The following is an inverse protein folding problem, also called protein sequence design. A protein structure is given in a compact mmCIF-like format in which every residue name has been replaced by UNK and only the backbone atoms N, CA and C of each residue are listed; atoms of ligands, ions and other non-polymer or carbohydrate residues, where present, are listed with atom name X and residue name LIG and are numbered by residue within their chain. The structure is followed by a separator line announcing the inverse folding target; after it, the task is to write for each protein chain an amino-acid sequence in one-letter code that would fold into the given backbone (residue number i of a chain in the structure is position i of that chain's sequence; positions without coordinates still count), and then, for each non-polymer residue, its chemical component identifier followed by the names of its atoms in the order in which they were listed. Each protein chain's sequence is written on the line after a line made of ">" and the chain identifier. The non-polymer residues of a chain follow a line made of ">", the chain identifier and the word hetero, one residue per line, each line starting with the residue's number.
data_IF_827577749969
#
_entry.id   IF_827577749969
#
_cell.length_a   1.000
_cell.length_b   1.000
_cell.length_c   1.000
_cell.angle_alpha   90.00
_cell.angle_beta   90.00
_cell.angle_gamma   90.00
#
_symmetry.space_group_name_H-M   'P 1'
#
loop_
_entity.id
_entity.type
_entity.pdbx_description
1 polymer ?
#
# COMPACT_ATOMS: atom_id res chain seq x y z
N UNK A 1 -28.97 -30.73 10.29
CA UNK A 1 -27.66 -31.06 10.37
C UNK A 1 -26.72 -31.03 9.72
N UNK A 2 -26.34 -30.73 8.11
CA UNK A 2 -25.98 -30.26 7.43
C UNK A 2 -25.73 -28.83 7.32
N UNK A 3 -26.17 -27.77 7.47
CA UNK A 3 -25.77 -26.68 7.46
C UNK A 3 -25.04 -25.98 8.26
N UNK A 4 -25.16 -26.50 9.74
CA UNK A 4 -23.78 -25.99 10.87
C UNK A 4 -22.60 -26.28 10.23
N UNK A 5 -22.42 -27.71 9.70
CA UNK A 5 -20.97 -27.95 9.32
C UNK A 5 -20.09 -27.23 8.36
N UNK A 6 -21.17 -26.31 7.60
CA UNK A 6 -20.70 -25.24 6.94
C UNK A 6 -20.84 -23.66 7.40
N UNK A 7 -21.97 -23.49 8.49
CA UNK A 7 -21.79 -22.24 8.77
C UNK A 7 -20.56 -21.68 9.77
N UNK A 8 -20.07 -22.51 10.50
CA UNK A 8 -19.01 -22.38 11.45
C UNK A 8 -17.47 -22.12 10.79
N UNK A 9 -17.20 -22.59 9.55
CA UNK A 9 -15.86 -22.30 8.71
C UNK A 9 -16.15 -21.22 7.86
N UNK A 10 -17.56 -20.98 8.08
CA UNK A 10 -18.13 -19.65 6.71
C UNK A 10 -17.51 -18.56 7.46
N UNK A 11 -17.98 -18.48 9.02
CA UNK A 11 -18.12 -17.31 10.13
C UNK A 11 -16.47 -16.89 10.17
N UNK A 12 -16.17 -18.48 10.54
CA UNK A 12 -14.50 -18.49 10.96
C UNK A 12 -13.52 -17.78 9.59
N UNK A 13 -14.07 -18.18 8.48
CA UNK A 13 -13.12 -17.27 7.03
C UNK A 13 -13.67 -15.92 7.18
N UNK A 14 -15.37 -15.22 7.55
CA UNK A 14 -15.88 -14.10 6.99
C UNK A 14 -14.47 -13.35 8.26
N UNK A 15 -14.75 -14.04 9.45
CA UNK A 15 -13.96 -13.86 10.77
C UNK A 15 -12.48 -13.32 10.26
N UNK A 16 -11.50 -14.04 10.06
CA UNK A 16 -10.44 -13.82 9.63
C UNK A 16 -10.13 -13.21 8.38
N UNK A 17 -11.20 -13.00 7.53
CA UNK A 17 -10.46 -11.84 6.43
C UNK A 17 -11.30 -10.71 7.01
N UNK A 18 -12.27 -10.30 7.46
CA UNK A 18 -12.34 -9.24 8.08
C UNK A 18 -11.51 -8.45 9.32
N UNK A 19 -10.43 -9.29 9.75
CA UNK A 19 -8.93 -8.91 10.19
C UNK A 19 -8.02 -8.65 9.24
N UNK A 20 -7.82 -9.72 8.35
CA UNK A 20 -6.67 -9.27 7.39
C UNK A 20 -6.90 -8.12 6.65
N UNK A 21 -7.55 -7.24 6.82
CA UNK A 21 -7.74 -5.85 5.54
C UNK A 21 -6.94 -5.02 6.18
N UNK A 22 -5.67 -5.42 6.83
CA UNK A 22 -5.11 -4.01 7.26
C UNK A 22 -4.28 -3.37 6.57
N UNK A 23 -4.40 -2.19 5.94
CA UNK A 23 -4.11 -1.07 5.67
C UNK A 23 -3.28 -1.01 4.77
N UNK A 24 -3.55 -1.07 3.45
CA UNK A 24 -2.76 -0.87 2.18
C UNK A 24 -2.24 0.57 2.82
N UNK A 25 -1.22 0.99 3.06
CA UNK A 25 -0.71 2.15 3.39
C UNK A 25 0.20 2.97 1.96
N UNK A 26 0.05 1.89 0.72
CA UNK A 26 0.16 2.51 -0.30
C UNK A 26 -0.98 3.33 -0.68
N UNK A 27 -1.24 4.25 -0.42
CA UNK A 27 -2.59 5.14 -1.30
C UNK A 27 -2.48 5.64 -2.80
N UNK A 28 -3.19 4.59 -2.98
CA UNK A 28 -3.19 4.28 -4.91
C UNK A 28 -3.67 6.00 -5.39
N UNK A 29 -3.83 6.87 -5.14
CA UNK A 29 -4.26 8.14 -5.71
C UNK A 29 -2.77 8.99 -6.02
N UNK A 30 -1.72 8.34 -4.79
CA UNK A 30 -0.28 8.87 -5.18
C UNK A 30 0.33 8.32 -6.55
N UNK A 31 0.16 6.93 -6.56
CA UNK A 31 0.12 6.20 -8.01
C UNK A 31 -0.29 6.45 -9.19
N UNK A 32 -1.48 6.74 -9.19
CA UNK A 32 -2.04 7.18 -10.07
C UNK A 32 -2.27 8.71 -10.77
N UNK A 33 -1.81 9.32 -9.76
CA UNK A 33 -1.34 11.15 -9.79
C UNK A 33 0.10 11.23 -10.59
N UNK A 34 1.25 10.44 -10.29
CA UNK A 34 2.40 10.68 -10.81
C UNK A 34 2.56 9.39 -11.53
N UNK A 35 1.66 8.73 -11.80
CA UNK A 35 1.83 7.65 -13.11
C UNK A 35 3.48 6.78 -12.78
N UNK A 36 4.42 6.75 -11.22
CA UNK A 36 5.56 6.36 -11.04
C UNK A 36 5.38 5.09 -10.23
N UNK A 37 6.00 3.93 -10.64
CA UNK A 37 6.30 2.68 -9.77
C UNK A 37 6.71 2.89 -8.58
N UNK A 38 6.69 2.30 -8.01
CA UNK A 38 6.70 2.19 -6.22
C UNK A 38 8.64 2.65 -5.78
N UNK A 39 9.90 1.90 -6.84
CA UNK A 39 10.68 2.30 -6.60
C UNK A 39 11.23 3.78 -7.09
N UNK A 40 10.94 4.66 -7.84
CA UNK A 40 10.43 5.79 -7.91
C UNK A 40 10.51 7.12 -6.61
N UNK A 41 9.62 6.30 -5.79
CA UNK A 41 9.73 6.98 -4.69
C UNK A 41 10.43 6.64 -3.55
N UNK A 42 10.50 5.23 -3.33
CA UNK A 42 11.13 4.15 -2.33
C UNK A 42 12.31 3.71 -2.61
N UNK A 43 13.19 3.37 -1.75
CA UNK A 43 14.64 2.40 -2.50
C UNK A 43 14.48 1.13 -2.67
N UNK A 44 13.09 0.63 -2.06
CA UNK A 44 12.79 -0.74 -1.95
C UNK A 44 11.47 -0.79 -2.93
N UNK A 45 10.75 -1.73 -3.23
CA UNK A 45 9.42 -1.87 -4.41
C UNK A 45 8.63 -2.70 -3.02
N UNK A 46 8.86 -2.78 -1.77
CA UNK A 46 8.27 -4.02 -0.82
C UNK A 46 9.07 -2.80 0.27
N UNK A 47 8.71 -1.68 1.02
CA UNK A 47 9.14 -0.85 2.41
C UNK A 47 8.28 -1.37 3.11
N UNK A 48 9.09 -1.85 4.07
CA UNK A 48 8.67 -2.85 5.58
C UNK A 48 7.85 -2.11 6.18
N UNK A 49 8.12 -0.59 6.48
CA UNK A 49 7.11 0.87 7.32
C UNK A 49 6.94 1.86 6.69
N UNK A 50 7.07 1.65 4.97
CA UNK A 50 6.90 3.02 4.89
C UNK A 50 7.97 4.19 4.42
N UNK A 51 8.86 4.15 5.40
CA UNK A 51 9.80 5.07 5.54
C UNK A 51 11.26 5.04 4.75
N UNK A 52 10.93 4.06 3.99
CA UNK A 52 12.02 3.63 2.93
C UNK A 52 12.17 4.70 1.59
N UNK A 53 12.30 6.47 1.95
CA UNK A 53 12.31 7.11 0.72
C UNK A 53 13.74 7.07 -0.04
N UNK A 54 13.97 7.35 -1.13
CA UNK A 54 14.85 7.78 -1.99
C UNK A 54 14.71 9.79 -1.93
N UNK A 55 15.51 10.20 -2.57
CA UNK A 55 15.78 11.28 -2.84
C UNK A 55 14.19 11.90 -3.43
N UNK A 56 13.71 11.31 -5.11
CA UNK A 56 12.24 11.75 -5.06
C UNK A 56 11.11 11.61 -4.21
N UNK A 57 10.87 10.47 -3.07
CA UNK A 57 10.34 10.39 -2.09
C UNK A 57 10.45 11.30 -1.30
N UNK A 58 11.50 12.02 -0.65
CA UNK A 58 11.91 13.21 0.33
C UNK A 58 11.65 14.39 -0.63
N UNK A 59 11.71 14.15 -2.05
CA UNK A 59 11.07 15.64 -2.94
C UNK A 59 9.64 15.58 -2.43
N UNK A 60 8.63 14.79 -3.15
CA UNK A 60 7.34 14.42 -2.93
C UNK A 60 6.95 14.82 -1.52
N UNK A 61 7.50 14.40 -0.40
CA UNK A 61 7.19 14.73 1.02
C UNK A 61 6.77 16.08 1.14
N UNK A 62 7.73 17.08 0.35
CA UNK A 62 8.14 17.97 0.48
C UNK A 62 6.96 18.79 -0.49
N UNK A 63 6.66 18.55 -1.35
CA UNK A 63 6.17 19.29 -2.57
C UNK A 63 5.19 19.06 -3.04
N UNK A 64 4.72 17.67 -2.34
CA UNK A 64 3.52 16.67 -2.63
C UNK A 64 3.02 16.48 -4.17
N UNK A 65 4.28 16.64 -5.09
CA UNK A 65 4.27 16.52 -6.70
C UNK A 65 5.69 16.18 -6.95
N UNK A 66 5.78 15.18 -7.93
CA UNK A 66 7.28 15.10 -8.18
C UNK A 66 7.57 15.68 -9.62
N UNK A 67 6.55 17.35 -10.05
CA UNK A 67 7.02 18.04 -10.99
C UNK A 67 8.20 18.84 -10.52
N UNK A 68 8.74 19.23 -11.67
CA UNK A 68 10.38 19.37 -11.40
C UNK A 68 10.97 18.75 -10.51
N UNK A 69 11.05 17.62 -10.10
CA UNK A 69 12.24 16.88 -9.61
C UNK A 69 12.74 16.19 -10.64
N UNK A 70 13.79 16.83 -10.81
CA UNK A 70 15.15 15.92 -12.11
C UNK A 70 15.94 15.31 -11.64
N UNK A 71 15.76 14.10 -11.55
CA UNK A 71 17.16 12.88 -11.15
C UNK A 71 17.97 13.65 -11.58
N UNK A 72 19.32 13.81 -10.57
CA UNK A 72 20.67 13.90 -10.73
C UNK A 72 21.26 12.98 -11.48
#
# INVERSE_FOLDING_TARGET
>A
MKFIKFVLPVLVLIGGLAVCTVNSFGKAEYTKKEKKGCIYCHTNAKPKDGKDLNDAGKYYEKHKSLEGYKKQ
#
